data_IF_131373423111
#
_entry.id   IF_131373423111
#
_cell.length_a   1.000
_cell.length_b   1.000
_cell.length_c   1.000
_cell.angle_alpha   90.00
_cell.angle_beta   90.00
_cell.angle_gamma   90.00
#
_symmetry.space_group_name_H-M   'P 1'
#
loop_
_entity.id
_entity.type
_entity.pdbx_description
1 polymer ?
#
# COMPACT_ATOMS: atom_id res chain seq x y z
N UNK A 1 38.67 60.33 46.03
CA UNK A 1 37.32 60.45 45.57
C UNK A 1 37.08 60.56 44.21
N UNK A 2 36.97 59.35 44.23
CA UNK A 2 35.49 59.54 42.72
C UNK A 2 35.51 57.53 42.20
N UNK A 3 34.26 56.98 43.01
CA UNK A 3 34.04 55.70 42.86
C UNK A 3 34.20 55.06 41.38
N UNK A 4 34.19 54.26 41.25
CA UNK A 4 33.76 53.05 40.40
C UNK A 4 32.32 52.78 40.26
N UNK A 5 31.51 52.78 39.34
CA UNK A 5 30.54 52.60 38.74
C UNK A 5 30.47 51.32 37.99
N UNK A 6 30.22 50.01 38.12
CA UNK A 6 30.80 48.59 37.12
C UNK A 6 28.77 48.76 37.41
N UNK A 7 27.98 49.08 35.91
CA UNK A 7 26.52 48.71 35.67
C UNK A 7 26.74 47.13 35.26
N UNK A 8 26.33 46.19 35.95
CA UNK A 8 26.12 44.47 35.83
C UNK A 8 24.94 44.86 35.63
N UNK A 9 24.07 44.99 33.90
CA UNK A 9 23.28 44.08 33.49
C UNK A 9 22.99 42.59 33.32
N UNK A 10 22.25 42.70 34.27
CA UNK A 10 21.44 41.30 33.92
C UNK A 10 20.10 40.60 33.05
N UNK A 11 20.93 40.18 32.77
CA UNK A 11 20.74 39.41 31.48
C UNK A 11 19.51 38.32 32.00
N UNK A 12 18.37 38.88 32.58
CA UNK A 12 16.89 37.33 32.84
C UNK A 12 16.84 37.03 31.44
N UNK A 13 17.56 35.58 30.71
CA UNK A 13 17.11 34.80 30.48
C UNK A 13 15.99 33.92 30.32
N UNK A 14 14.88 34.69 29.84
CA UNK A 14 13.29 33.84 29.84
C UNK A 14 13.57 32.75 29.27
N UNK A 15 14.00 31.82 29.58
CA UNK A 15 13.72 30.61 28.95
C UNK A 15 12.68 30.53 29.47
N UNK A 16 11.21 30.53 28.46
CA UNK A 16 10.11 30.34 28.39
C UNK A 16 10.18 28.63 27.94
N UNK A 17 9.47 27.60 29.17
CA UNK A 17 9.37 26.66 29.00
C UNK A 17 8.81 25.87 27.93
N UNK A 18 9.30 25.39 26.61
CA UNK A 18 8.96 25.04 25.22
C UNK A 18 8.16 23.90 26.38
N UNK A 19 7.03 24.05 26.90
CA UNK A 19 5.98 22.93 27.06
C UNK A 19 5.88 21.86 25.71
N UNK A 20 6.41 20.97 25.71
CA UNK A 20 6.07 20.14 25.02
C UNK A 20 4.37 20.16 24.36
N UNK A 21 4.24 20.34 23.08
CA UNK A 21 2.65 20.42 22.68
C UNK A 21 2.35 18.89 22.79
N UNK A 22 1.49 18.80 23.72
CA UNK A 22 0.82 16.97 24.21
C UNK A 22 -0.42 17.42 24.32
N UNK A 23 -1.05 16.53 24.27
CA UNK A 23 -2.77 15.94 24.41
C UNK A 23 -2.70 16.26 26.05
N UNK A 24 -1.93 16.23 26.88
CA UNK A 24 -2.00 16.10 28.57
C UNK A 24 -2.03 18.34 28.68
N UNK A 25 -1.25 18.48 27.81
CA UNK A 25 -0.88 19.88 27.87
C UNK A 25 -1.97 20.57 27.14
N UNK A 26 -2.68 21.00 26.33
CA UNK A 26 -3.77 20.90 25.28
C UNK A 26 -5.00 21.21 26.45
N UNK A 27 -5.42 19.28 27.12
CA UNK A 27 -6.65 19.48 28.03
C UNK A 27 -6.43 20.33 29.12
N UNK A 28 -5.22 20.40 29.86
CA UNK A 28 -4.81 21.39 30.84
C UNK A 28 -5.08 22.78 30.56
N UNK A 29 -5.04 23.41 29.14
CA UNK A 29 -5.35 24.66 28.89
C UNK A 29 -6.51 24.93 28.50
N UNK A 30 -7.36 24.09 27.46
CA UNK A 30 -8.32 24.18 27.18
C UNK A 30 -9.37 23.63 27.91
N UNK A 31 -9.33 23.01 29.14
CA UNK A 31 -10.20 22.67 29.88
C UNK A 31 -9.56 23.69 31.47
N UNK A 32 -9.44 25.10 31.10
CA UNK A 32 -9.15 25.97 32.23
C UNK A 32 -10.38 27.14 32.24
N UNK A 33 -10.00 27.34 33.47
CA UNK A 33 -11.94 28.41 33.98
C UNK A 33 -11.81 29.57 33.01
N UNK A 34 -10.95 29.60 32.23
CA UNK A 34 -10.08 30.88 31.53
C UNK A 34 -10.62 30.48 30.03
N UNK A 35 -11.11 29.51 29.34
CA UNK A 35 -11.25 28.70 28.42
C UNK A 35 -12.79 28.99 27.84
N UNK A 36 -13.12 28.98 26.33
CA UNK A 36 -14.51 28.84 26.04
C UNK A 36 -14.11 27.73 24.81
N UNK A 37 -12.99 27.63 24.66
CA UNK A 37 -13.10 26.33 23.59
C UNK A 37 -12.67 25.24 24.33
N UNK A 38 -12.80 23.79 23.09
CA UNK A 38 -11.86 22.53 23.22
C UNK A 38 -11.25 22.08 22.09
N UNK A 39 -10.57 22.50 21.63
CA UNK A 39 -9.72 22.08 20.51
C UNK A 39 -8.61 21.33 20.43
N UNK A 40 -8.25 20.86 21.59
CA UNK A 40 -7.10 19.07 21.76
C UNK A 40 -6.53 18.65 20.33
N UNK A 41 -5.82 20.12 19.92
CA UNK A 41 -5.40 19.45 18.54
C UNK A 41 -4.33 18.40 18.42
N UNK A 42 -3.60 18.17 19.70
CA UNK A 42 -2.57 16.82 19.53
C UNK A 42 -3.41 15.61 20.51
N UNK A 43 -4.54 16.12 20.76
CA UNK A 43 -5.53 14.77 21.02
C UNK A 43 -5.93 13.92 19.97
N UNK A 44 -5.10 13.14 19.50
CA UNK A 44 -5.12 12.41 18.58
C UNK A 44 -3.78 11.27 18.04
N UNK A 45 -4.40 10.19 17.01
CA UNK A 45 -3.19 9.18 16.85
C UNK A 45 -2.04 9.67 16.18
N UNK A 46 -1.30 10.61 15.98
CA UNK A 46 -0.23 10.79 15.11
C UNK A 46 0.72 10.68 16.05
N UNK A 47 1.81 10.31 15.88
CA UNK A 47 2.81 10.18 16.55
C UNK A 47 4.28 9.63 15.71
N UNK A 48 5.55 9.82 16.13
CA UNK A 48 6.47 9.87 14.90
C UNK A 48 6.83 10.69 13.85
N UNK A 49 6.27 11.63 13.86
CA UNK A 49 5.58 12.95 12.62
C UNK A 49 4.96 12.19 11.55
N UNK A 50 4.06 11.17 11.63
CA UNK A 50 3.56 10.65 10.91
C UNK A 50 2.57 11.62 10.23
N UNK A 51 2.92 11.49 8.41
CA UNK A 51 2.08 12.63 7.68
C UNK A 51 2.49 13.90 7.45
N UNK A 52 3.87 14.14 8.44
CA UNK A 52 4.54 15.53 8.39
C UNK A 52 5.70 15.98 7.94
N UNK A 53 6.56 14.78 7.75
CA UNK A 53 7.83 14.67 6.78
C UNK A 53 7.29 13.32 5.94
N UNK A 54 8.15 13.30 4.61
CA UNK A 54 8.21 12.72 3.84
C UNK A 54 7.11 12.24 2.76
N UNK A 55 6.37 11.38 2.49
CA UNK A 55 5.27 11.18 1.35
C UNK A 55 4.75 10.02 2.04
N UNK A 56 5.18 9.21 3.03
CA UNK A 56 4.55 7.75 3.56
C UNK A 56 2.99 8.03 3.77
N UNK A 57 2.54 8.35 4.60
CA UNK A 57 1.07 8.89 4.74
C UNK A 57 0.03 9.08 3.02
N UNK A 58 0.87 9.44 2.38
CA UNK A 58 0.11 10.00 1.05
C UNK A 58 0.33 9.07 0.11
N UNK A 59 1.92 8.03 0.34
CA UNK A 59 1.75 7.32 -0.70
C UNK A 59 0.98 5.32 0.01
N UNK A 60 0.83 5.61 1.21
CA UNK A 60 0.05 4.65 1.62
C UNK A 60 -1.80 4.76 0.99
N UNK A 61 -2.26 5.88 1.13
CA UNK A 61 -3.79 6.20 0.32
C UNK A 61 -3.49 5.84 -1.07
N UNK A 62 -2.65 6.42 -1.30
CA UNK A 62 -2.48 6.19 -2.49
C UNK A 62 -2.22 4.27 -3.42
N UNK A 63 -1.53 3.56 -1.95
CA UNK A 63 -1.41 2.00 -2.15
C UNK A 63 -2.85 1.72 -2.14
N UNK A 64 -3.88 1.97 -0.95
CA UNK A 64 -4.85 1.50 -1.09
C UNK A 64 -6.04 1.56 -2.01
N UNK A 65 -6.06 2.79 -3.10
CA UNK A 65 -6.12 2.87 -4.51
C UNK A 65 -5.64 2.07 -5.22
N UNK A 66 -4.52 1.78 -5.17
CA UNK A 66 -3.93 0.76 -6.28
C UNK A 66 -4.65 -0.77 -6.10
N UNK A 67 -4.77 -1.23 -4.94
CA UNK A 67 -5.51 -2.73 -4.72
C UNK A 67 -7.07 -2.58 -4.97
N UNK A 68 -7.49 -0.94 -4.87
CA UNK A 68 -8.96 -1.10 -5.32
C UNK A 68 -9.18 -1.12 -6.53
N UNK A 69 -8.39 -0.20 -7.44
CA UNK A 69 -8.60 -0.39 -8.94
C UNK A 69 -8.27 -2.06 -9.52
N UNK A 70 -7.05 -2.21 -8.76
CA UNK A 70 -6.68 -3.95 -9.42
C UNK A 70 -7.86 -4.94 -9.13
N UNK A 71 -8.49 -4.98 -7.56
CA UNK A 71 -9.90 -5.49 -7.43
C UNK A 71 -10.96 -5.56 -8.27
N UNK A 72 -10.93 -4.76 -8.48
CA UNK A 72 -11.90 -4.80 -9.87
C UNK A 72 -11.28 -5.21 -11.16
N UNK A 73 -10.14 -4.77 -11.87
CA UNK A 73 -9.43 -5.20 -12.57
C UNK A 73 -9.59 -7.25 -12.81
N UNK A 74 -8.74 -7.91 -11.59
CA UNK A 74 -8.92 -8.83 -11.61
C UNK A 74 -10.40 -9.39 -11.51
N UNK A 75 -11.74 -9.01 -10.87
CA UNK A 75 -13.26 -8.99 -10.87
C UNK A 75 -13.83 -9.10 -12.44
N UNK A 76 -13.27 -8.38 -13.48
CA UNK A 76 -13.48 -8.94 -14.85
C UNK A 76 -12.33 -9.52 -15.37
N UNK A 77 -11.87 -9.46 -14.96
CA UNK A 77 -10.66 -11.43 -15.63
C UNK A 77 -11.93 -12.28 -15.71
N UNK A 78 -12.30 -12.70 -14.36
CA UNK A 78 -12.64 -13.64 -13.48
C UNK A 78 -14.44 -13.46 -14.23
N UNK A 79 -15.06 -12.50 -14.25
CA UNK A 79 -15.83 -12.43 -15.53
C UNK A 79 -15.61 -13.20 -16.77
N UNK A 80 -14.46 -12.12 -17.50
CA UNK A 80 -14.49 -12.66 -18.56
C UNK A 80 -14.12 -14.15 -18.72
N UNK A 81 -13.41 -15.04 -18.06
CA UNK A 81 -12.95 -16.36 -18.03
C UNK A 81 -14.59 -17.38 -17.45
N UNK A 82 -15.86 -16.74 -17.16
CA UNK A 82 -16.86 -17.48 -16.13
C UNK A 82 -17.47 -17.30 -18.17
N UNK A 83 -16.94 -16.67 -19.08
CA UNK A 83 -18.53 -16.21 -20.09
C UNK A 83 -18.26 -18.37 -20.87
N UNK A 84 -19.42 -18.14 -21.22
CA UNK A 84 -20.10 -19.39 -21.73
C UNK A 84 -18.36 -19.95 -23.19
N UNK A 85 -18.16 -19.12 -24.06
CA UNK A 85 -17.16 -19.67 -24.85
C UNK A 85 -15.94 -19.53 -24.09
N UNK A 86 -15.23 -19.07 -23.31
CA UNK A 86 -13.87 -19.13 -22.42
C UNK A 86 -13.93 -19.90 -21.48
N UNK A 87 -15.07 -20.27 -20.22
CA UNK A 87 -15.55 -20.99 -19.76
C UNK A 87 -14.18 -21.91 -19.18
N UNK A 88 -13.67 -21.31 -18.48
CA UNK A 88 -12.40 -21.79 -17.80
C UNK A 88 -12.06 -21.14 -16.32
N UNK A 89 -12.95 -22.40 -15.55
CA UNK A 89 -13.55 -22.24 -14.23
C UNK A 89 -12.24 -21.77 -13.25
N UNK A 90 -11.22 -22.72 -13.34
CA UNK A 90 -9.56 -22.28 -12.53
C UNK A 90 -9.39 -20.97 -13.16
N UNK A 91 -9.69 -20.35 -14.18
CA UNK A 91 -8.55 -19.01 -14.57
C UNK A 91 -9.85 -18.26 -13.66
N UNK A 92 -10.77 -18.40 -13.90
CA UNK A 92 -11.82 -17.70 -13.15
C UNK A 92 -11.78 -17.28 -11.34
N UNK A 93 -11.72 -18.63 -11.23
CA UNK A 93 -11.41 -18.66 -9.63
C UNK A 93 -9.90 -18.49 -9.08
N UNK A 94 -8.74 -18.44 -10.03
CA UNK A 94 -7.50 -17.79 -9.68
C UNK A 94 -7.92 -16.21 -9.81
N UNK A 95 -8.71 -15.39 -10.62
CA UNK A 95 -8.80 -14.31 -10.92
C UNK A 95 -9.78 -13.47 -9.60
N UNK A 96 -10.87 -14.36 -9.53
CA UNK A 96 -11.89 -14.14 -8.58
C UNK A 96 -10.53 -14.41 -6.79
N UNK A 97 -9.86 -15.29 -6.58
CA UNK A 97 -9.24 -14.94 -5.42
C UNK A 97 -8.22 -13.76 -5.37
N UNK A 98 -7.67 -12.89 -6.30
CA UNK A 98 -6.47 -12.09 -6.03
C UNK A 98 -7.55 -11.02 -6.20
N UNK A 99 -8.76 -11.18 -6.85
CA UNK A 99 -9.68 -9.75 -6.92
C UNK A 99 -9.90 -9.61 -5.36
N UNK A 100 -10.03 -10.89 -4.56
CA UNK A 100 -10.99 -10.79 -2.86
C UNK A 100 -9.74 -10.37 -2.27
N UNK A 101 -8.41 -10.86 -2.22
CA UNK A 101 -7.36 -11.12 -1.63
C UNK A 101 -7.11 -9.13 -1.62
N UNK A 102 -7.01 -8.41 -2.90
CA UNK A 102 -7.26 -7.35 -3.27
C UNK A 102 -8.44 -5.92 -2.54
N UNK A 103 -9.17 -6.55 -2.72
CA UNK A 103 -10.22 -5.93 -2.05
C UNK A 103 -10.07 -6.23 -0.70
N UNK A 104 -9.66 -7.00 -0.06
CA UNK A 104 -9.59 -7.57 1.37
C UNK A 104 -8.68 -6.52 1.78
N UNK A 105 -7.20 -6.53 1.19
CA UNK A 105 -6.03 -5.18 1.29
C UNK A 105 -6.69 -3.71 1.39
N UNK A 106 -7.36 -3.83 0.48
CA UNK A 106 -7.70 -2.20 0.64
C UNK A 106 -8.40 -1.58 2.03
N UNK A 107 -9.16 -2.49 2.00
CA UNK A 107 -9.55 -2.22 3.49
C UNK A 107 -9.05 -2.20 4.52
N UNK A 108 -8.16 -3.37 4.56
CA UNK A 108 -6.96 -3.37 5.50
C UNK A 108 -6.07 -1.76 5.56
N UNK A 109 -5.57 -1.75 4.33
CA UNK A 109 -4.77 -0.15 4.60
C UNK A 109 -5.16 0.63 4.81
N UNK A 110 -6.99 0.94 4.27
CA UNK A 110 -7.86 2.44 4.90
C UNK A 110 -7.67 2.19 6.47
N UNK A 111 -8.03 0.89 7.31
CA UNK A 111 -7.92 0.84 9.08
C UNK A 111 -6.39 1.21 8.68
N UNK A 112 -5.30 0.89 8.39
CA UNK A 112 -3.90 1.06 9.01
C UNK A 112 -3.68 2.67 8.80
N UNK A 113 -3.93 3.46 7.68
CA UNK A 113 -4.18 4.72 7.82
C UNK A 113 -4.59 5.84 8.94
N UNK A 114 -6.17 5.06 9.29
CA UNK A 114 -7.04 5.53 10.13
C UNK A 114 -6.34 5.22 11.68
N UNK A 115 -5.39 4.41 11.49
CA UNK A 115 -5.37 3.62 12.50
C UNK A 115 -3.85 4.83 13.36
N UNK A 116 -3.38 5.49 12.20
CA UNK A 116 -2.20 5.97 12.71
C UNK A 116 -3.01 7.64 12.47
N UNK A 117 -4.00 8.22 12.67
CA UNK A 117 -4.28 9.15 12.68
C UNK A 117 -4.61 10.14 11.62
N UNK A 118 -4.35 9.52 10.65
CA UNK A 118 -4.60 10.74 9.47
C UNK A 118 -6.10 9.61 8.50
N UNK A 119 -6.47 10.74 7.62
CA UNK A 119 -7.76 10.13 6.88
C UNK A 119 -7.54 10.10 5.69
N UNK A 120 -8.13 8.91 5.24
CA UNK A 120 -8.15 8.16 3.55
C UNK A 120 -8.52 9.15 2.66
N UNK A 121 -7.82 9.75 1.69
CA UNK A 121 -8.19 10.36 0.51
C UNK A 121 -8.13 8.96 -0.80
N UNK A 122 -9.07 8.68 -1.64
CA UNK A 122 -9.33 8.10 -2.58
C UNK A 122 -9.09 8.85 -4.16
N UNK A 123 -8.83 9.68 -3.78
CA UNK A 123 -7.98 10.92 -4.99
C UNK A 123 -6.76 10.85 -5.02
N UNK A 124 -5.54 10.29 -4.08
CA UNK A 124 -4.77 10.59 -3.66
C UNK A 124 -3.72 9.79 -5.08
N UNK A 125 -2.56 10.27 -5.55
CA UNK A 125 -1.83 9.85 -6.14
C UNK A 125 -0.15 9.71 -5.95
N UNK A 126 0.46 8.59 -6.23
CA UNK A 126 1.42 7.86 -6.15
C UNK A 126 2.61 8.85 -6.59
N UNK A 127 4.12 8.93 -5.77
CA UNK A 127 4.66 9.75 -6.03
C UNK A 127 5.66 9.12 -7.64
N UNK A 128 5.94 7.55 -7.48
CA UNK A 128 6.52 6.59 -8.08
C UNK A 128 5.94 6.59 -9.17
N UNK A 129 6.84 7.01 -9.88
CA UNK A 129 6.73 7.17 -11.88
C UNK A 129 6.90 5.61 -11.84
N UNK A 130 5.07 5.25 -12.97
CA UNK A 130 5.21 4.06 -13.59
C UNK A 130 3.92 4.38 -14.79
N UNK A 131 4.34 3.56 -15.68
CA UNK A 131 3.79 3.57 -16.99
C UNK A 131 2.29 3.31 -17.10
N UNK A 132 1.24 4.33 -17.49
CA UNK A 132 -0.58 4.00 -17.31
C UNK A 132 -0.26 3.34 -18.61
N UNK A 133 -0.69 1.82 -18.29
CA UNK A 133 -0.99 0.84 -18.82
C UNK A 133 -2.74 0.60 -18.65
N UNK A 134 -3.51 1.19 -19.84
CA UNK A 134 -5.25 0.11 -19.86
C UNK A 134 -4.81 -1.43 -19.31
N UNK A 135 -5.85 -1.52 -18.23
CA UNK A 135 -6.17 -3.00 -17.82
C UNK A 135 -7.15 -3.77 -18.97
N UNK A 136 -6.68 -4.96 -19.48
CA UNK A 136 -8.12 -5.14 -21.11
C UNK A 136 -8.16 -6.72 -20.20
N UNK A 137 -9.39 -7.08 -19.93
CA UNK A 137 -9.87 -8.06 -19.41
C UNK A 137 -9.69 -9.31 -20.47
N UNK A 138 -10.16 -8.96 -21.52
CA UNK A 138 -10.51 -9.67 -22.48
C UNK A 138 -9.33 -10.35 -23.21
N UNK A 139 -8.47 -11.30 -22.52
CA UNK A 139 -7.24 -11.91 -23.05
C UNK A 139 -7.15 -13.56 -22.97
N UNK A 140 -6.23 -13.78 -24.21
CA UNK A 140 -6.40 -15.34 -24.03
C UNK A 140 -5.15 -15.95 -22.45
N UNK A 141 -5.60 -17.14 -22.00
CA UNK A 141 -4.99 -17.87 -20.99
C UNK A 141 -3.43 -17.16 -20.52
N UNK A 142 -2.25 -17.36 -21.63
CA UNK A 142 -1.04 -16.51 -21.32
C UNK A 142 -1.13 -15.05 -21.33
N UNK A 143 -1.86 -14.07 -21.56
CA UNK A 143 -1.93 -12.92 -21.88
C UNK A 143 -2.37 -12.33 -20.70
N UNK A 144 -3.39 -12.98 -20.09
CA UNK A 144 -4.01 -13.12 -18.83
C UNK A 144 -2.91 -13.05 -17.79
N UNK A 145 -2.71 -14.49 -17.57
CA UNK A 145 -1.96 -14.92 -16.73
C UNK A 145 -0.24 -13.65 -16.50
N UNK A 146 -0.18 -13.34 -17.97
CA UNK A 146 1.16 -12.09 -17.86
C UNK A 146 0.79 -10.93 -17.35
N UNK A 147 -0.52 -10.41 -17.61
CA UNK A 147 -1.12 -8.80 -16.84
C UNK A 147 -0.71 -9.10 -15.41
N UNK A 148 -1.64 -10.43 -15.30
CA UNK A 148 -1.50 -10.63 -13.45
C UNK A 148 -0.30 -10.72 -12.73
N UNK A 149 1.10 -11.32 -13.84
CA UNK A 149 2.39 -11.13 -13.00
C UNK A 149 2.81 -9.92 -12.98
N UNK A 150 2.31 -8.82 -14.26
CA UNK A 150 3.12 -7.44 -14.05
C UNK A 150 2.51 -7.07 -13.08
N UNK A 151 0.97 -6.71 -12.68
CA UNK A 151 0.10 -6.16 -11.84
C UNK A 151 0.41 -6.62 -10.49
N UNK A 152 1.26 -7.68 -10.19
CA UNK A 152 1.30 -8.45 -8.79
C UNK A 152 2.86 -8.05 -8.59
N UNK A 153 3.81 -7.60 -9.53
CA UNK A 153 4.70 -6.98 -9.75
C UNK A 153 4.86 -5.74 -9.36
N UNK A 154 3.99 -4.84 -9.41
CA UNK A 154 3.79 -3.25 -9.13
C UNK A 154 3.17 -3.01 -8.15
N UNK A 155 2.53 -4.39 -7.72
CA UNK A 155 2.22 -4.06 -6.19
C UNK A 155 3.08 -3.84 -5.22
N UNK A 156 4.03 -5.08 -5.56
CA UNK A 156 5.27 -5.39 -4.97
C UNK A 156 6.76 -4.53 -4.75
N UNK A 157 6.58 -3.91 -6.08
CA UNK A 157 7.71 -2.78 -6.29
C UNK A 157 7.04 -1.71 -5.42
N UNK A 158 5.61 -1.44 -5.37
CA UNK A 158 5.24 -0.41 -4.92
C UNK A 158 5.80 -0.23 -3.36
N UNK A 159 5.29 -1.64 -2.63
CA UNK A 159 5.20 -1.73 -1.12
C UNK A 159 6.53 -1.49 -1.02
N UNK A 160 7.76 -1.96 -1.80
CA UNK A 160 9.22 -1.34 -1.62
C UNK A 160 9.78 0.27 -1.58
N UNK A 161 8.78 0.50 -2.50
CA UNK A 161 9.23 1.90 -2.92
C UNK A 161 8.89 2.67 -1.39
N UNK A 162 7.45 2.63 -1.08
CA UNK A 162 6.67 2.98 0.35
C UNK A 162 7.64 2.63 1.74
N UNK A 163 8.32 1.42 1.47
CA UNK A 163 9.06 0.51 2.53
C UNK A 163 9.97 1.32 2.57
N UNK A 164 10.53 1.94 1.85
CA UNK A 164 12.28 2.95 1.84
C UNK A 164 11.68 4.09 2.01
N UNK A 165 10.74 4.79 1.65
CA UNK A 165 10.03 6.51 2.15
C UNK A 165 9.99 6.33 3.42
N UNK A 166 9.55 5.50 4.40
CA UNK A 166 9.39 5.20 5.34
C UNK A 166 10.45 5.05 6.31
N UNK A 167 11.70 4.71 5.86
CA UNK A 167 13.04 4.24 6.42
C UNK A 167 14.16 4.79 6.19
N UNK A 168 14.42 5.00 4.93
CA UNK A 168 15.42 5.85 4.32
C UNK A 168 15.70 7.24 3.63
N UNK A 169 14.52 6.91 2.70
CA UNK A 169 14.70 8.49 1.72
C UNK A 169 14.61 9.66 2.49
N UNK A 170 14.37 9.95 3.87
CA UNK A 170 13.94 10.91 4.39
C UNK A 170 14.75 11.11 5.93
N UNK A 171 15.68 11.93 5.72
CA UNK A 171 16.34 12.61 6.76
C UNK A 171 15.54 12.53 8.17
N UNK A 172 14.70 12.83 8.05
CA UNK A 172 13.28 13.57 9.18
C UNK A 172 12.38 12.78 8.96
N UNK A 173 12.29 11.37 8.31
CA UNK A 173 11.34 10.61 8.68
C UNK A 173 12.38 9.03 8.75
N UNK A 174 11.72 8.19 10.17
CA UNK A 174 12.19 6.95 10.45
C UNK A 174 10.62 6.00 11.30
N UNK A 175 9.83 5.55 10.12
CA UNK A 175 8.47 4.92 10.52
C UNK A 175 8.76 3.71 10.65
N UNK A 176 9.39 2.50 11.88
CA UNK A 176 9.09 1.24 11.60
C UNK A 176 7.90 0.29 11.28
N UNK A 177 7.21 1.35 12.06
CA UNK A 177 5.65 0.68 12.34
C UNK A 177 4.97 0.51 11.04
N UNK A 178 5.22 1.74 9.77
CA UNK A 178 4.62 1.34 8.52
C UNK A 178 5.60 -0.34 7.49
N UNK A 179 7.42 0.18 8.28
CA UNK A 179 7.67 -0.73 7.37
C UNK A 179 7.79 -2.49 7.88
N UNK A 180 7.39 -2.61 9.31
CA UNK A 180 6.95 -4.12 9.70
C UNK A 180 5.66 -4.16 9.23
N UNK A 181 4.93 -3.56 9.42
CA UNK A 181 3.18 -3.68 8.58
C UNK A 181 3.67 -4.03 6.85
N UNK A 182 4.48 -3.11 6.43
CA UNK A 182 4.79 -3.66 4.76
C UNK A 182 4.81 -4.92 5.02
N UNK A 183 6.16 -5.37 5.40
CA UNK A 183 7.43 -6.17 5.24
C UNK A 183 5.76 -7.59 5.83
N UNK A 184 4.93 -7.81 6.83
CA UNK A 184 4.33 -9.06 7.18
C UNK A 184 2.99 -9.30 6.62
N UNK A 185 2.69 -8.07 5.99
CA UNK A 185 1.49 -8.21 5.06
C UNK A 185 1.02 -8.30 4.18
N UNK A 186 2.59 -7.63 3.59
CA UNK A 186 2.56 -7.62 2.18
C UNK A 186 3.68 -8.25 1.08
N UNK A 187 4.93 -7.97 1.83
CA UNK A 187 6.03 -8.64 1.44
C UNK A 187 6.55 -9.27 0.96
N UNK A 188 5.85 -10.56 2.27
CA UNK A 188 6.16 -12.06 2.23
C UNK A 188 4.93 -12.51 1.33
N UNK A 189 4.18 -11.94 1.47
CA UNK A 189 3.05 -12.69 0.35
C UNK A 189 2.92 -12.38 -1.18
N UNK A 190 3.82 -11.82 -1.65
CA UNK A 190 3.65 -10.80 -2.65
C UNK A 190 4.91 -11.86 -4.04
N UNK A 191 6.03 -12.56 -2.65
CA UNK A 191 7.03 -13.35 -3.48
C UNK A 191 6.61 -14.60 -3.58
N UNK A 192 5.93 -15.02 -3.08
CA UNK A 192 4.81 -16.11 -3.41
C UNK A 192 3.60 -16.31 -4.41
N UNK A 193 3.24 -14.91 -4.55
CA UNK A 193 1.95 -15.02 -5.75
C UNK A 193 3.16 -14.95 -6.97
N UNK A 194 3.97 -14.09 -6.96
CA UNK A 194 5.01 -13.82 -8.29
C UNK A 194 5.69 -14.91 -8.83
N UNK A 195 6.20 -15.78 -7.83
CA UNK A 195 6.01 -17.40 -7.81
C UNK A 195 5.70 -17.99 -8.74
N UNK A 196 4.41 -18.13 -7.91
CA UNK A 196 2.91 -18.83 -8.57
C UNK A 196 2.65 -18.66 -9.99
N UNK A 197 2.60 -17.29 -10.41
CA UNK A 197 1.94 -16.60 -12.00
C UNK A 197 3.18 -16.95 -12.66
N UNK A 198 4.47 -16.71 -12.38
CA UNK A 198 5.74 -17.25 -13.08
C UNK A 198 5.59 -18.76 -13.32
N UNK A 199 5.54 -19.54 -12.52
CA UNK A 199 5.46 -20.68 -12.64
C UNK A 199 4.44 -20.93 -14.00
N UNK A 200 3.39 -20.45 -13.86
CA UNK A 200 2.16 -20.93 -14.60
C UNK A 200 2.12 -20.44 -15.91
N UNK A 201 3.27 -18.88 -16.18
CA UNK A 201 3.48 -18.19 -17.28
C UNK A 201 4.27 -19.41 -17.79
N UNK A 202 5.23 -20.39 -17.34
CA UNK A 202 6.25 -21.21 -17.90
C UNK A 202 5.93 -22.39 -18.24
N UNK A 203 4.89 -23.19 -17.32
CA UNK A 203 4.16 -23.85 -18.00
C UNK A 203 2.84 -23.72 -19.50
N UNK A 204 2.52 -22.70 -19.67
CA UNK A 204 1.61 -22.44 -20.72
C UNK A 204 3.10 -21.97 -22.01
N UNK A 205 3.93 -21.40 -21.60
CA UNK A 205 4.85 -20.93 -22.45
C UNK A 205 5.30 -22.59 -23.02
N UNK A 206 5.63 -23.77 -22.23
CA UNK A 206 5.75 -24.55 -22.85
C UNK A 206 5.04 -25.96 -23.40
N UNK A 207 3.64 -25.27 -23.07
CA UNK A 207 2.69 -25.95 -23.86
C UNK A 207 2.43 -25.19 -25.44
N UNK A 208 2.57 -24.08 -25.32
CA UNK A 208 2.96 -23.40 -27.16
C UNK A 208 3.74 -23.84 -27.39
N UNK A 209 5.22 -23.83 -27.36
CA UNK A 209 6.71 -23.88 -27.95
C UNK A 209 6.78 -25.22 -27.73
N UNK A 210 6.40 -26.49 -27.18
CA UNK A 210 6.85 -28.06 -27.02
C UNK A 210 5.84 -28.47 -28.65
N UNK A 211 6.67 -29.48 -29.01
CA UNK A 211 5.65 -29.97 -30.73
C UNK A 211 4.85 -29.08 -30.94
N UNK A 212 5.18 -28.15 -31.39
CA UNK A 212 4.94 -27.21 -32.51
C UNK A 212 3.18 -26.43 -32.02
N UNK A 213 3.00 -26.62 -30.28
CA UNK A 213 1.58 -26.42 -29.68
C UNK A 213 0.72 -27.32 -30.32
N UNK A 214 1.25 -28.71 -31.26
CA UNK A 214 -0.20 -29.63 -31.15
C UNK A 214 -0.79 -30.06 -29.82
N UNK A 215 -0.48 -30.15 -28.93
CA UNK A 215 -1.26 -30.22 -27.27
C UNK A 215 -1.62 -29.07 -26.92
N UNK A 216 -1.94 -27.80 -27.31
CA UNK A 216 -2.33 -26.96 -26.59
C UNK A 216 -3.72 -26.39 -26.04
N UNK A 217 -4.48 -27.18 -26.74
CA UNK A 217 -6.21 -27.40 -26.53
C UNK A 217 -6.36 -27.93 -25.53
N UNK A 218 -5.45 -29.20 -25.21
CA UNK A 218 -5.64 -30.45 -24.51
C UNK A 218 -4.97 -29.85 -23.34
N UNK A 219 -3.80 -29.39 -23.40
CA UNK A 219 -2.88 -28.66 -22.14
C UNK A 219 -3.66 -27.80 -21.59
N UNK A 220 -4.22 -26.65 -22.15
CA UNK A 220 -4.97 -25.46 -21.60
C UNK A 220 -6.11 -26.25 -20.42
N UNK A 221 -7.10 -27.19 -21.11
CA UNK A 221 -7.97 -27.87 -20.73
C UNK A 221 -7.61 -28.43 -19.37
N UNK A 222 -6.16 -29.41 -19.31
CA UNK A 222 -5.98 -30.07 -18.05
C UNK A 222 -5.14 -28.93 -17.05
N UNK A 223 -5.07 -27.55 -17.27
CA UNK A 223 -4.60 -26.43 -16.63
C UNK A 223 -5.08 -26.20 -16.03
N UNK A 224 -6.51 -25.87 -16.92
CA UNK A 224 -7.53 -25.62 -16.44
C UNK A 224 -7.72 -26.22 -14.51
N UNK A 225 -8.20 -27.19 -15.36
CA UNK A 225 -8.64 -28.40 -14.51
C UNK A 225 -7.71 -28.54 -13.11
N UNK A 226 -6.65 -28.18 -13.10
CA UNK A 226 -5.20 -28.27 -12.07
C UNK A 226 -5.44 -26.79 -11.20
N UNK A 227 -5.76 -25.59 -11.71
CA UNK A 227 -6.63 -24.49 -11.17
C UNK A 227 -7.14 -24.45 -10.08
N UNK A 228 -8.20 -25.26 -10.74
CA UNK A 228 -9.48 -25.43 -9.91
C UNK A 228 -8.71 -25.88 -8.60
N UNK A 229 -7.86 -26.99 -8.82
CA UNK A 229 -7.75 -27.96 -7.30
C UNK A 229 -6.87 -27.42 -6.30
N UNK A 230 -5.62 -26.92 -7.07
CA UNK A 230 -4.91 -25.87 -6.48
C UNK A 230 -5.23 -24.39 -6.32
N UNK A 231 -6.02 -23.24 -6.71
CA UNK A 231 -5.94 -21.75 -6.16
C UNK A 231 -6.85 -21.83 -4.94
#
# INVERSE_FOLDING_TARGET
>A
MKMLILAVSCLLAITGSLAADTCYNDVALDCGITSNSLALPRCNAVYGEYGSHGNVATELQAYAKLHLERSYDYLLSAAYFNNYQTNRAGFSKLFKKLSDEAWSKTIDIIKHVTKRGDKMNFDQHSTMKTERKNYTAENHELEALAKALDTQKELAERAFYIHREATRNSQHLHDPEIAQYLEEEFIEDHAEKIRTLAGHTSDLKKFITANNGHDLSLALYVFDEYLQKTV
#
